data_IF_633974749001
#
_entry.id   IF_633974749001
#
_cell.length_a   1.000
_cell.length_b   1.000
_cell.length_c   1.000
_cell.angle_alpha   90.00
_cell.angle_beta   90.00
_cell.angle_gamma   90.00
#
_symmetry.space_group_name_H-M   'P 1'
#
loop_
_entity.id
_entity.type
_entity.pdbx_description
1 polymer ?
#
# COMPACT_ATOMS: atom_id res chain seq x y z
N UNK A 1 34.78 6.10 7.56
CA UNK A 1 34.45 4.71 7.53
C UNK A 1 33.16 4.58 6.98
N UNK A 2 32.81 4.68 5.66
CA UNK A 2 30.65 4.54 5.63
C UNK A 2 30.65 2.84 6.07
N UNK A 3 28.99 3.02 6.75
CA UNK A 3 28.63 2.04 7.33
C UNK A 3 27.91 1.58 5.98
N UNK A 4 28.26 -0.05 5.92
CA UNK A 4 28.16 -0.72 5.22
C UNK A 4 25.84 -1.19 5.66
N UNK A 5 25.93 -0.55 4.04
CA UNK A 5 24.50 -0.35 3.68
C UNK A 5 23.65 -1.99 3.77
N UNK A 6 22.54 -1.90 4.79
CA UNK A 6 22.05 -2.96 4.92
C UNK A 6 21.67 -3.79 3.55
N UNK A 7 21.88 -4.63 2.93
CA UNK A 7 21.43 -5.76 2.13
C UNK A 7 20.02 -5.26 1.69
N UNK A 8 19.10 -4.41 1.29
CA UNK A 8 17.35 -4.72 1.28
C UNK A 8 17.41 -6.28 0.55
N UNK A 9 16.93 -6.82 1.19
CA UNK A 9 16.70 -8.59 0.77
C UNK A 9 15.78 -7.69 -0.68
N UNK A 10 15.92 -8.67 -1.60
CA UNK A 10 15.39 -8.48 -2.47
C UNK A 10 13.86 -8.24 -2.64
N UNK A 11 13.44 -6.80 -2.79
CA UNK A 11 11.80 -7.34 -2.61
C UNK A 11 11.48 -8.21 -3.60
N UNK A 12 10.06 -8.99 -3.38
CA UNK A 12 9.69 -9.56 -4.10
C UNK A 12 8.69 -8.72 -5.28
N UNK A 13 9.02 -8.81 -6.80
CA UNK A 13 8.16 -7.64 -7.70
C UNK A 13 6.90 -8.11 -7.25
N UNK A 14 5.97 -6.66 -6.67
CA UNK A 14 5.19 -6.93 -6.74
C UNK A 14 4.24 -6.62 -8.13
N UNK A 15 3.90 -7.80 -8.44
CA UNK A 15 3.30 -8.16 -9.75
C UNK A 15 3.40 -9.36 -10.27
N UNK A 16 2.37 -10.05 -10.30
CA UNK A 16 2.18 -11.36 -10.90
C UNK A 16 2.96 -11.19 -12.36
N UNK A 17 3.34 -12.60 -13.10
CA UNK A 17 4.09 -12.31 -14.19
C UNK A 17 3.32 -11.53 -15.44
N UNK A 18 2.64 -11.03 -15.09
CA UNK A 18 2.01 -9.87 -16.32
C UNK A 18 2.96 -8.60 -16.57
N UNK A 19 3.44 -8.37 -17.81
CA UNK A 19 3.28 -7.10 -17.90
C UNK A 19 3.05 -5.98 -17.64
N UNK A 20 4.23 -4.98 -16.90
CA UNK A 20 3.21 -3.62 -16.78
C UNK A 20 3.23 -2.91 -17.90
N UNK A 21 1.80 -2.70 -17.86
CA UNK A 21 1.00 -1.85 -19.42
C UNK A 21 0.27 -0.74 -19.06
N UNK A 22 0.12 0.13 -17.87
CA UNK A 22 -0.73 1.08 -17.23
C UNK A 22 0.80 1.99 -16.56
N UNK A 23 0.17 2.71 -17.18
CA UNK A 23 0.72 4.52 -16.87
C UNK A 23 0.36 4.92 -15.32
N UNK A 24 0.78 5.00 -14.36
CA UNK A 24 0.45 5.50 -13.02
C UNK A 24 0.41 7.02 -13.33
N UNK A 25 -0.53 7.82 -12.83
CA UNK A 25 -0.58 9.29 -12.62
C UNK A 25 -1.10 9.80 -11.03
N UNK A 26 -0.49 11.10 -10.81
CA UNK A 26 -1.43 11.54 -10.24
C UNK A 26 -2.49 11.99 -10.07
N UNK A 27 -3.43 12.04 -9.69
CA UNK A 27 -5.16 12.58 -9.80
C UNK A 27 -4.92 13.89 -9.34
N UNK A 28 -3.91 14.50 -8.66
CA UNK A 28 -4.32 16.40 -7.89
C UNK A 28 -3.42 16.80 -8.91
N UNK A 29 -2.09 16.52 -9.29
CA UNK A 29 -1.35 16.83 -10.38
C UNK A 29 -1.05 16.39 -11.83
N UNK A 30 -1.81 15.62 -11.95
CA UNK A 30 -1.40 14.97 -13.28
C UNK A 30 0.29 14.11 -13.27
N UNK A 31 0.58 14.87 -13.07
CA UNK A 31 2.44 14.06 -12.57
C UNK A 31 2.02 12.59 -13.27
N UNK A 32 3.30 11.85 -14.03
CA UNK A 32 3.36 10.60 -14.16
C UNK A 32 4.38 9.90 -12.93
N UNK A 33 3.84 8.97 -12.68
CA UNK A 33 4.69 8.47 -11.36
C UNK A 33 5.44 7.03 -11.85
N UNK A 34 4.92 6.07 -12.59
CA UNK A 34 5.58 5.51 -13.45
C UNK A 34 4.57 4.47 -14.04
N UNK A 35 5.44 3.16 -14.36
CA UNK A 35 4.71 2.19 -15.19
C UNK A 35 4.18 1.27 -13.77
N UNK A 36 3.22 0.34 -13.95
CA UNK A 36 2.52 -0.68 -13.19
C UNK A 36 1.78 -1.65 -13.69
N UNK A 37 1.64 -2.68 -12.87
CA UNK A 37 0.84 -3.97 -13.71
C UNK A 37 -0.59 -3.54 -13.69
N UNK A 38 -1.91 -4.16 -14.41
CA UNK A 38 -3.21 -3.43 -14.25
C UNK A 38 -3.40 -3.90 -12.88
N UNK A 39 -3.17 -4.97 -12.14
CA UNK A 39 -3.67 -5.01 -10.49
C UNK A 39 -2.88 -4.11 -9.46
N UNK A 40 -1.70 -3.74 -9.58
CA UNK A 40 -1.26 -2.89 -9.20
C UNK A 40 -1.62 -1.21 -9.07
N UNK A 41 -1.95 -0.83 -10.41
CA UNK A 41 -2.41 0.15 -10.71
C UNK A 41 -3.95 0.50 -10.32
N UNK A 42 -4.92 -1.04 -10.43
CA UNK A 42 -6.29 -0.96 -9.85
C UNK A 42 -6.44 -0.93 -8.41
N UNK A 43 -5.28 -1.90 -7.95
CA UNK A 43 -5.66 -1.67 -6.12
C UNK A 43 -5.28 0.00 -5.79
N UNK A 44 -4.18 0.62 -5.92
CA UNK A 44 -3.93 1.96 -6.23
C UNK A 44 -4.81 2.67 -6.16
N UNK A 45 -5.66 2.61 -7.14
CA UNK A 45 -7.16 3.41 -7.17
C UNK A 45 -8.33 3.15 -6.70
N UNK A 46 -8.40 1.78 -5.96
CA UNK A 46 -9.26 1.45 -5.45
C UNK A 46 -9.04 1.80 -3.57
N UNK A 47 -7.96 1.63 -3.08
CA UNK A 47 -7.72 2.27 -2.32
C UNK A 47 -7.66 3.98 -1.88
N UNK A 48 -8.20 4.73 -2.93
CA UNK A 48 -8.46 5.97 -2.78
C UNK A 48 -6.95 6.99 -2.85
N UNK A 49 -5.92 6.35 -3.86
CA UNK A 49 -4.42 6.70 -3.67
C UNK A 49 -4.21 7.26 -2.44
N UNK A 50 -4.66 7.34 -1.55
CA UNK A 50 -3.84 7.35 -0.07
C UNK A 50 -2.89 6.84 0.34
N UNK A 51 -1.76 7.35 0.83
CA UNK A 51 -0.82 6.54 1.31
C UNK A 51 -1.25 5.36 2.96
N UNK A 52 -1.91 6.26 3.42
CA UNK A 52 -2.02 5.99 4.88
C UNK A 52 -3.44 4.76 4.84
N UNK A 53 -4.01 5.03 4.07
CA UNK A 53 -5.04 3.78 3.67
C UNK A 53 -4.29 2.17 2.84
N UNK A 54 -3.09 2.36 2.12
CA UNK A 54 -2.10 1.26 2.01
C UNK A 54 -1.35 1.04 3.29
N UNK A 55 -0.88 1.80 3.72
CA UNK A 55 -0.26 1.55 5.21
C UNK A 55 -0.95 0.72 5.75
N UNK A 56 -2.68 1.08 6.25
CA UNK A 56 -3.48 0.35 7.01
C UNK A 56 -4.02 -1.31 6.27
N UNK A 57 -3.57 -1.24 5.01
CA UNK A 57 -4.01 -2.63 4.00
C UNK A 57 -2.54 -3.63 4.40
N UNK A 58 -1.64 -3.30 4.28
CA UNK A 58 0.09 -3.75 4.36
C UNK A 58 -0.47 -3.95 5.95
N UNK A 59 -0.69 -3.36 7.28
CA UNK A 59 -0.32 -3.71 8.43
C UNK A 59 -1.47 -4.94 8.73
N UNK A 60 -2.50 -4.92 8.00
CA UNK A 60 -3.36 -6.07 8.13
C UNK A 60 -2.81 -7.13 7.78
N UNK A 61 -1.89 -7.56 6.54
CA UNK A 61 -1.14 -8.45 5.64
C UNK A 61 -0.50 -9.11 6.90
N UNK A 62 -0.04 -8.00 7.71
CA UNK A 62 1.09 -8.44 8.41
C UNK A 62 0.66 -8.93 9.94
N UNK A 63 -0.71 -9.19 9.57
CA UNK A 63 -1.19 -9.07 11.54
C UNK A 63 -1.16 -8.40 12.41
N UNK A 64 -0.74 -7.14 12.13
CA UNK A 64 -0.69 -5.87 12.51
C UNK A 64 -2.45 -5.89 12.79
N UNK A 65 -3.60 -6.36 12.77
CA UNK A 65 -5.14 -5.84 12.41
C UNK A 65 -4.84 -4.68 13.43
N UNK A 66 -5.62 -3.93 12.72
CA UNK A 66 -6.36 -2.49 13.52
C UNK A 66 -7.19 -3.71 14.65
N UNK A 67 -6.84 -3.56 15.74
CA UNK A 67 -7.90 -3.99 17.11
C UNK A 67 -8.56 -2.48 17.63
N UNK A 68 -10.05 -2.89 16.99
CA UNK A 68 -10.62 -1.92 17.27
C UNK A 68 -11.46 -2.33 18.94
N UNK A 69 -11.37 -0.78 19.75
CA UNK A 69 -11.85 -1.00 20.84
C UNK A 69 -13.46 -1.07 21.45
N UNK A 70 -13.79 -1.88 21.63
CA UNK A 70 -15.31 -2.41 21.99
C UNK A 70 -15.88 -1.65 23.08
N UNK A 71 -16.38 -0.35 22.37
CA UNK A 71 -16.87 0.73 23.47
C UNK A 71 -18.41 0.43 23.60
N UNK A 72 -18.89 -0.11 23.41
CA UNK A 72 -20.29 -0.41 23.81
C UNK A 72 -21.36 -2.27 22.85
N UNK A 73 -21.75 -2.77 23.20
CA UNK A 73 -22.34 -4.10 22.09
C UNK A 73 -22.23 -3.44 20.74
N UNK A 74 -21.28 -4.10 19.88
CA UNK A 74 -21.63 -3.84 18.17
C UNK A 74 -21.03 -2.48 17.85
N UNK A 75 -20.70 -2.06 19.03
CA UNK A 75 -19.85 0.26 19.00
C UNK A 75 -18.64 -0.35 19.17
N UNK A 76 -17.95 -0.02 17.62
CA UNK A 76 -16.62 -0.18 17.77
C UNK A 76 -15.26 1.23 17.48
N UNK A 77 -14.55 1.41 18.54
CA UNK A 77 -13.90 2.93 17.78
C UNK A 77 -12.48 2.83 17.30
N UNK A 78 -12.35 3.47 16.73
CA UNK A 78 -11.14 3.71 15.85
C UNK A 78 -10.12 3.95 16.83
N UNK A 79 -8.83 3.04 17.01
CA UNK A 79 -7.52 3.85 17.65
C UNK A 79 -7.44 5.47 16.49
N UNK A 80 -7.02 6.08 17.69
CA UNK A 80 -6.74 8.01 16.93
C UNK A 80 -5.23 7.92 16.44
#
# INVERSE_FOLDING_TARGET
MPTAGHPVAGGRRIGSAAPAVHVDHCHETGRVRGVLCFNCNSAIGKLGDDPDTLRRAIAYLEGNAWKPTLVAPGVYQLPS
#
